data_IF_126410502273
#
_entry.id   IF_126410502273
#
_cell.length_a   1.000
_cell.length_b   1.000
_cell.length_c   1.000
_cell.angle_alpha   90.00
_cell.angle_beta   90.00
_cell.angle_gamma   90.00
#
_symmetry.space_group_name_H-M   'P 1'
#
loop_
_entity.id
_entity.type
_entity.pdbx_description
1 polymer ?
#
# COMPACT_ATOMS: atom_id res chain seq x y z
N UNK A 1 8.71 -13.47 33.99
CA UNK A 1 8.23 -13.80 32.59
C UNK A 1 8.00 -12.73 31.85
N UNK A 2 7.04 -12.13 32.10
CA UNK A 2 6.61 -10.71 31.69
C UNK A 2 7.99 -10.05 31.58
N UNK A 3 8.47 -9.46 32.13
CA UNK A 3 9.87 -8.52 31.63
C UNK A 3 10.38 -9.06 30.46
N UNK A 4 11.00 -10.21 30.82
CA UNK A 4 11.92 -10.60 29.91
C UNK A 4 11.12 -10.73 28.01
N UNK A 5 9.82 -10.98 28.34
CA UNK A 5 8.57 -10.85 27.08
C UNK A 5 8.68 -9.55 26.32
N UNK A 6 8.11 -8.58 27.35
CA UNK A 6 8.41 -7.29 27.20
C UNK A 6 9.21 -6.52 26.65
N UNK A 7 10.38 -7.21 27.02
CA UNK A 7 12.54 -6.77 26.83
C UNK A 7 12.29 -7.17 25.11
N UNK A 8 12.16 -8.97 25.49
CA UNK A 8 12.37 -9.70 23.61
C UNK A 8 11.53 -8.27 22.71
N UNK A 9 10.09 -8.42 23.17
CA UNK A 9 9.15 -6.60 22.27
C UNK A 9 9.99 -5.91 21.40
N UNK A 10 10.71 -5.18 23.21
CA UNK A 10 10.58 -3.51 22.87
C UNK A 10 12.24 -3.79 21.76
N UNK A 11 12.90 -4.82 22.52
CA UNK A 11 14.60 -5.08 21.50
C UNK A 11 14.05 -5.27 19.82
N UNK A 12 13.24 -6.17 19.41
CA UNK A 12 12.76 -6.54 17.95
C UNK A 12 12.08 -4.99 17.68
N UNK A 13 11.26 -4.16 18.22
CA UNK A 13 10.64 -3.46 17.72
C UNK A 13 12.29 -1.77 17.48
N UNK A 14 12.85 -2.00 18.56
CA UNK A 14 14.49 -1.13 18.26
C UNK A 14 15.14 -1.63 17.00
N UNK A 15 15.43 -2.45 17.05
CA UNK A 15 16.13 -3.52 15.97
C UNK A 15 15.42 -2.88 14.47
N UNK A 16 13.85 -3.14 14.75
CA UNK A 16 13.58 -3.16 13.22
C UNK A 16 13.49 -1.18 12.64
N UNK A 17 13.46 -0.34 14.07
CA UNK A 17 13.01 0.81 14.07
C UNK A 17 14.46 1.24 13.40
N UNK A 18 15.97 0.89 14.15
CA UNK A 18 17.33 1.01 13.86
C UNK A 18 17.55 0.78 12.53
N UNK A 19 16.79 -0.37 11.75
CA UNK A 19 17.11 -0.71 10.64
C UNK A 19 16.33 0.23 9.65
N UNK A 20 14.81 0.47 9.76
CA UNK A 20 14.40 1.61 8.71
C UNK A 20 15.67 2.93 8.54
N UNK A 21 15.17 3.41 9.52
CA UNK A 21 16.32 4.29 10.00
C UNK A 21 17.20 4.51 9.36
N UNK A 22 18.37 3.68 9.65
CA UNK A 22 19.62 3.42 9.03
C UNK A 22 19.59 3.18 7.20
N UNK A 23 18.31 2.26 6.73
CA UNK A 23 18.26 2.55 5.34
C UNK A 23 18.00 3.87 4.39
N UNK A 24 16.94 4.31 5.23
CA UNK A 24 16.34 5.55 5.22
C UNK A 24 17.61 7.10 4.64
N UNK A 25 18.80 6.65 6.05
CA UNK A 25 19.97 7.62 6.37
C UNK A 25 20.92 7.38 5.34
N UNK A 26 20.77 6.18 4.94
CA UNK A 26 22.08 5.73 3.74
C UNK A 26 21.61 5.84 2.34
N UNK A 27 20.25 5.93 2.10
CA UNK A 27 19.61 6.19 0.85
C UNK A 27 19.45 7.92 0.74
N UNK A 28 19.72 8.19 1.68
CA UNK A 28 19.81 9.94 1.40
C UNK A 28 21.28 10.59 1.45
N UNK A 29 22.53 9.67 1.68
CA UNK A 29 23.47 9.72 1.50
C UNK A 29 23.84 9.55 0.23
N UNK A 30 23.25 8.41 -0.66
CA UNK A 30 23.61 7.83 -1.75
C UNK A 30 22.42 8.33 -2.94
N UNK A 31 23.20 8.06 -3.81
CA UNK A 31 22.33 8.56 -5.10
C UNK A 31 22.15 7.33 -6.03
N UNK A 32 21.25 6.42 -6.27
CA UNK A 32 21.27 5.60 -7.81
C UNK A 32 21.86 5.80 -8.73
N UNK A 33 22.93 5.39 -9.42
CA UNK A 33 23.72 5.41 -10.50
C UNK A 33 22.39 5.26 -11.69
N UNK A 34 22.04 6.26 -12.74
CA UNK A 34 21.55 5.81 -13.44
C UNK A 34 21.93 4.66 -14.15
N UNK A 35 20.55 4.12 -14.95
CA UNK A 35 20.98 2.44 -15.54
C UNK A 35 21.02 2.70 -17.18
N UNK A 36 21.51 2.15 -17.75
CA UNK A 36 21.64 2.06 -19.40
C UNK A 36 19.80 1.72 -19.59
N UNK A 37 19.40 2.45 -20.62
CA UNK A 37 18.23 1.74 -21.51
C UNK A 37 18.69 -0.06 -21.81
N UNK A 38 17.67 -0.68 -21.70
CA UNK A 38 17.12 -2.05 -21.89
C UNK A 38 16.03 -2.61 -22.70
N UNK A 39 15.61 -1.20 -23.27
CA UNK A 39 13.54 -1.92 -23.63
C UNK A 39 13.68 -0.33 -24.61
N UNK A 40 12.38 -0.59 -25.35
CA UNK A 40 12.00 0.76 -25.75
C UNK A 40 10.69 1.02 -24.95
N UNK A 41 9.73 2.23 -25.71
CA UNK A 41 9.01 2.58 -24.47
C UNK A 41 8.12 1.72 -25.01
N UNK A 42 7.50 1.47 -23.51
CA UNK A 42 6.34 0.05 -23.15
C UNK A 42 5.16 0.36 -23.66
N UNK A 43 4.61 -0.81 -23.51
CA UNK A 43 2.61 -0.71 -23.60
C UNK A 43 2.16 -1.00 -22.55
N UNK A 44 1.39 -0.23 -22.22
CA UNK A 44 0.53 -0.32 -20.97
C UNK A 44 -0.76 -0.62 -21.50
N UNK A 45 -1.49 -2.46 -20.25
CA UNK A 45 -2.81 -2.29 -20.32
C UNK A 45 -3.20 -1.91 -18.75
N UNK A 46 -3.85 -1.14 -18.60
CA UNK A 46 -4.28 -0.56 -17.35
C UNK A 46 -5.59 -1.09 -17.01
N UNK A 47 -5.41 -1.62 -15.93
CA UNK A 47 -6.35 -2.45 -15.71
C UNK A 47 -7.17 -1.79 -14.07
N UNK A 48 -8.48 -1.34 -14.29
CA UNK A 48 -9.18 -0.38 -13.28
C UNK A 48 -10.51 -1.97 -12.80
N UNK A 49 -9.94 -2.13 -11.44
CA UNK A 49 -11.08 -3.37 -11.26
C UNK A 49 -12.39 -2.41 -10.51
N UNK A 50 -13.56 -2.51 -10.57
CA UNK A 50 -14.47 -1.57 -10.50
C UNK A 50 -15.74 -2.15 -10.01
N UNK A 51 -16.71 -2.18 -8.89
CA UNK A 51 -17.75 -2.63 -8.48
C UNK A 51 -18.73 -1.50 -7.70
N UNK A 52 -19.89 -1.45 -8.76
CA UNK A 52 -20.73 -0.05 -8.17
C UNK A 52 -19.58 1.22 -7.78
N UNK A 53 -18.85 1.87 -8.72
CA UNK A 53 -18.27 2.71 -8.53
C UNK A 53 -18.31 4.05 -9.15
N UNK A 54 -19.71 3.77 -9.77
CA UNK A 54 -20.26 5.05 -10.97
C UNK A 54 -20.41 6.55 -10.56
N UNK A 55 -20.07 6.86 -9.58
CA UNK A 55 -20.03 8.26 -8.88
C UNK A 55 -18.14 8.37 -9.06
N UNK A 56 -17.05 7.71 -9.08
CA UNK A 56 -16.08 7.91 -8.70
C UNK A 56 -15.15 7.85 -10.33
N UNK A 57 -15.66 6.62 -10.68
CA UNK A 57 -14.85 6.08 -12.01
C UNK A 57 -14.40 6.85 -12.94
N UNK A 58 -15.30 8.52 -13.46
CA UNK A 58 -15.03 8.81 -14.55
C UNK A 58 -14.36 9.83 -14.45
N UNK A 59 -13.61 10.11 -13.35
CA UNK A 59 -12.62 10.58 -12.81
C UNK A 59 -10.69 10.55 -13.25
N UNK A 60 -11.05 8.92 -12.90
CA UNK A 60 -9.88 8.17 -12.80
C UNK A 60 -9.52 7.65 -14.50
N UNK A 61 -10.94 7.46 -15.43
CA UNK A 61 -10.93 7.29 -16.78
C UNK A 61 -10.39 8.98 -17.26
N UNK A 62 -10.92 9.95 -16.98
CA UNK A 62 -10.29 11.39 -17.77
C UNK A 62 -8.83 11.60 -17.41
N UNK A 63 -8.49 11.23 -16.03
CA UNK A 63 -7.42 11.74 -15.80
C UNK A 63 -6.60 10.63 -16.56
N UNK A 64 -6.64 9.23 -17.29
CA UNK A 64 -5.75 8.38 -18.03
C UNK A 64 -5.83 8.50 -19.16
N UNK A 65 -7.40 9.47 -19.97
CA UNK A 65 -7.21 10.21 -21.20
C UNK A 65 -6.17 11.54 -21.67
N UNK A 66 -6.31 12.00 -20.57
CA UNK A 66 -5.41 13.23 -20.07
C UNK A 66 -3.80 12.93 -19.72
N UNK A 67 -3.12 11.76 -19.79
CA UNK A 67 -1.56 11.44 -19.98
C UNK A 67 -0.95 11.59 -21.03
N UNK A 68 0.26 12.17 -20.25
CA UNK A 68 1.70 13.04 -21.58
C UNK A 68 2.19 11.63 -21.86
N UNK A 69 1.69 10.63 -22.51
CA UNK A 69 1.97 9.77 -23.03
C UNK A 69 0.99 9.31 -24.61
N UNK A 70 1.86 8.36 -25.39
CA UNK A 70 1.51 8.19 -26.61
C UNK A 70 0.26 6.85 -26.60
N UNK A 71 -1.14 7.82 -27.39
CA UNK A 71 -2.37 7.06 -26.86
C UNK A 71 -2.41 5.78 -27.75
N UNK A 72 -1.87 5.37 -28.60
CA UNK A 72 -1.17 4.16 -28.94
C UNK A 72 -0.82 3.37 -28.36
N UNK A 73 0.36 3.65 -27.48
CA UNK A 73 0.87 2.88 -26.70
C UNK A 73 -0.25 2.36 -24.97
N UNK A 74 -0.82 2.61 -24.68
CA UNK A 74 -1.90 1.85 -23.69
C UNK A 74 -3.19 1.99 -23.96
N UNK A 75 -3.91 1.46 -23.32
CA UNK A 75 -5.36 0.90 -23.11
C UNK A 75 -5.57 0.39 -22.09
N UNK A 76 -6.84 1.35 -21.40
CA UNK A 76 -7.35 1.22 -20.51
C UNK A 76 -8.66 -0.20 -20.01
N UNK A 77 -8.66 -0.96 -19.75
CA UNK A 77 -9.63 -2.01 -19.53
C UNK A 77 -10.22 -1.85 -17.98
N UNK A 78 -11.63 -1.90 -18.15
CA UNK A 78 -12.51 -1.30 -16.92
C UNK A 78 -13.32 -3.20 -16.70
N UNK A 79 -12.63 -3.84 -15.77
CA UNK A 79 -13.07 -4.66 -15.11
C UNK A 79 -14.33 -4.67 -14.13
N UNK A 80 -15.07 -4.80 -15.38
CA UNK A 80 -16.71 -4.03 -13.68
C UNK A 80 -17.47 -5.59 -13.14
N UNK A 81 -16.97 -6.12 -11.81
CA UNK A 81 -17.64 -6.90 -11.39
C UNK A 81 -19.06 -7.00 -10.53
N UNK A 82 -19.66 -7.68 -11.59
CA UNK A 82 -21.42 -7.54 -10.57
C UNK A 82 -21.43 -6.35 -10.40
N UNK A 83 -21.48 -5.34 -11.28
CA UNK A 83 -21.80 -4.05 -10.95
C UNK A 83 -23.94 -4.31 -11.38
N UNK A 84 -24.18 -2.66 -10.64
CA UNK A 84 -25.46 -3.27 -10.24
C UNK A 84 -25.93 -1.29 -11.12
N UNK A 85 -25.39 -0.83 -10.99
CA UNK A 85 -25.33 1.11 -11.08
C UNK A 85 -24.82 0.90 -12.45
N UNK A 86 -24.61 1.89 -12.96
CA UNK A 86 -24.02 2.75 -14.63
C UNK A 86 -23.11 2.53 -14.79
N UNK A 87 -21.57 1.95 -13.65
CA UNK A 87 -20.62 1.54 -13.61
C UNK A 87 -19.74 1.81 -14.44
N UNK A 88 -20.49 0.53 -15.65
CA UNK A 88 -19.88 -0.03 -17.35
C UNK A 88 -20.26 0.70 -17.96
N UNK A 89 -21.38 1.60 -18.05
CA UNK A 89 -22.00 2.51 -19.31
C UNK A 89 -21.22 4.02 -18.84
N UNK A 90 -21.16 4.17 -17.88
CA UNK A 90 -20.16 5.23 -17.77
C UNK A 90 -18.54 5.17 -18.33
N UNK A 91 -17.92 4.09 -18.18
CA UNK A 91 -16.53 3.32 -18.62
C UNK A 91 -17.14 3.62 -19.87
N UNK A 92 -17.48 3.18 -20.61
CA UNK A 92 -17.94 3.05 -22.24
C UNK A 92 -17.88 4.24 -23.18
N UNK A 93 -17.91 5.24 -22.15
CA UNK A 93 -17.78 6.74 -22.60
C UNK A 93 -16.57 7.35 -23.05
N UNK A 94 -15.66 6.59 -22.64
CA UNK A 94 -14.39 7.07 -22.89
C UNK A 94 -13.37 6.29 -24.00
N UNK A 95 -13.11 7.14 -24.82
CA UNK A 95 -12.23 6.08 -26.34
C UNK A 95 -11.05 5.10 -25.82
N UNK A 96 -10.26 5.26 -25.46
CA UNK A 96 -9.48 4.31 -24.47
C UNK A 96 -9.67 3.35 -24.04
N UNK A 97 -11.16 3.38 -23.62
CA UNK A 97 -11.51 2.16 -22.59
C UNK A 97 -11.98 0.94 -23.22
N UNK A 98 -12.16 -0.37 -22.64
CA UNK A 98 -12.97 -1.19 -23.11
C UNK A 98 -13.22 -2.16 -21.82
N UNK A 99 -14.63 -2.16 -21.54
CA UNK A 99 -14.69 -3.07 -20.75
C UNK A 99 -15.64 -4.22 -20.68
N UNK A 100 -15.00 -4.57 -19.71
CA UNK A 100 -14.94 -6.39 -19.20
C UNK A 100 -16.16 -6.64 -18.22
N UNK A 101 -17.05 -6.93 -18.32
CA UNK A 101 -18.53 -6.93 -17.39
C UNK A 101 -18.23 -8.73 -16.76
N UNK A 102 -18.05 -8.45 -15.82
CA UNK A 102 -18.22 -10.14 -14.74
C UNK A 102 -19.48 -9.62 -14.17
N UNK A 103 -20.14 -10.94 -14.61
CA UNK A 103 -21.75 -11.37 -13.81
C UNK A 103 -21.33 -12.79 -13.31
N UNK A 104 -20.51 -13.68 -13.64
CA UNK A 104 -20.63 -15.09 -12.56
C UNK A 104 -19.48 -15.50 -11.83
N UNK A 105 -20.02 -16.42 -11.39
CA UNK A 105 -18.55 -16.79 -9.93
C UNK A 105 -19.00 -16.47 -9.05
N UNK A 106 -18.17 -16.45 -7.58
CA UNK A 106 -17.93 -15.59 -6.04
C UNK A 106 -17.61 -13.91 -6.44
N UNK A 107 -17.89 -13.25 -5.67
CA UNK A 107 -17.08 -11.52 -5.57
C UNK A 107 -16.70 -12.02 -4.18
N UNK A 108 -15.30 -12.50 -4.88
CA UNK A 108 -14.24 -12.73 -3.62
C UNK A 108 -13.45 -11.43 -3.21
N UNK A 109 -13.15 -10.40 -3.77
CA UNK A 109 -12.31 -9.07 -3.72
C UNK A 109 -11.28 -9.04 -5.14
N UNK A 110 -10.59 -8.42 -5.34
CA UNK A 110 -10.16 -7.45 -6.35
C UNK A 110 -9.08 -9.00 -7.11
N UNK A 111 -8.37 -9.56 -6.15
CA UNK A 111 -7.80 -10.53 -6.72
C UNK A 111 -8.07 -11.66 -7.78
N UNK A 112 -9.64 -12.16 -7.24
CA UNK A 112 -10.74 -12.89 -8.43
C UNK A 112 -11.04 -12.26 -10.02
N UNK A 113 -11.15 -10.59 -9.78
CA UNK A 113 -11.21 -9.99 -10.77
C UNK A 113 -10.31 -9.82 -11.89
N UNK A 114 -8.50 -10.12 -11.18
CA UNK A 114 -7.95 -9.42 -12.14
C UNK A 114 -7.07 -11.38 -12.30
N UNK A 115 -7.27 -12.70 -11.36
CA UNK A 115 -7.46 -13.23 -11.95
C UNK A 115 -8.50 -14.15 -13.74
N UNK A 116 -9.47 -13.30 -13.45
CA UNK A 116 -10.88 -13.60 -14.45
C UNK A 116 -9.85 -12.67 -15.37
N UNK A 117 -9.98 -11.46 -15.43
CA UNK A 117 -9.82 -10.30 -16.45
C UNK A 117 -8.19 -10.50 -17.51
N UNK A 118 -7.23 -10.76 -16.45
CA UNK A 118 -6.17 -10.77 -17.15
C UNK A 118 -5.81 -11.81 -18.55
N UNK A 119 -6.46 -13.10 -18.29
CA UNK A 119 -6.27 -14.05 -19.37
C UNK A 119 -7.57 -14.00 -20.55
N UNK A 120 -8.36 -12.89 -20.42
CA UNK A 120 -9.69 -12.61 -21.36
C UNK A 120 -8.45 -11.62 -21.84
N UNK A 121 -7.89 -10.56 -21.28
CA UNK A 121 -7.16 -9.50 -22.32
C UNK A 121 -5.62 -10.43 -23.20
N UNK A 122 -5.22 -11.06 -22.33
CA UNK A 122 -4.35 -12.06 -23.15
C UNK A 122 -4.56 -12.59 -24.19
N UNK A 123 -6.02 -13.30 -24.12
CA UNK A 123 -6.08 -13.87 -25.43
C UNK A 123 -6.41 -12.92 -26.22
N UNK A 124 -7.24 -12.08 -26.31
CA UNK A 124 -7.19 -11.12 -27.45
C UNK A 124 -6.96 -10.02 -27.61
N UNK A 125 -5.57 -9.91 -27.09
CA UNK A 125 -4.96 -8.89 -27.06
C UNK A 125 -3.39 -9.27 -27.13
N UNK A 126 -3.42 -11.13 -27.58
CA UNK A 126 -2.07 -11.82 -26.95
C UNK A 126 -0.58 -10.57 -25.96
N UNK A 127 0.35 -10.78 -26.79
CA UNK A 127 1.54 -9.93 -26.12
C UNK A 127 1.52 -8.68 -26.61
N UNK A 128 0.42 -8.14 -27.15
CA UNK A 128 0.21 -6.66 -27.38
C UNK A 128 0.70 -5.62 -26.67
N UNK A 129 0.80 -5.71 -25.23
CA UNK A 129 1.31 -5.16 -24.04
C UNK A 129 2.27 -6.22 -23.17
N UNK A 130 3.23 -4.76 -23.32
CA UNK A 130 5.02 -5.31 -22.16
C UNK A 130 4.68 -5.46 -20.80
N UNK A 131 3.91 -4.43 -20.09
CA UNK A 131 3.57 -4.25 -18.98
C UNK A 131 1.76 -3.61 -18.50
N UNK A 132 1.43 -4.23 -17.35
CA UNK A 132 0.34 -4.26 -16.97
C UNK A 132 0.83 -2.87 -15.45
N UNK A 133 -0.78 -2.07 -15.59
CA UNK A 133 -0.74 -1.45 -14.56
C UNK A 133 -2.13 -1.26 -13.54
N UNK A 134 -2.04 -1.67 -12.53
CA UNK A 134 -3.30 -1.72 -11.49
C UNK A 134 -4.11 -0.30 -10.84
N UNK A 135 -5.05 -0.34 -11.23
CA UNK A 135 -5.89 1.13 -10.20
C UNK A 135 -7.15 0.71 -9.97
N UNK A 136 -7.33 1.39 -9.01
CA UNK A 136 -8.42 1.33 -8.29
C UNK A 136 -9.16 2.33 -8.59
N UNK A 137 -10.83 2.05 -8.94
CA UNK A 137 -11.62 2.95 -9.82
C UNK A 137 -11.91 4.76 -9.08
N UNK A 138 -11.52 4.67 -7.35
CA UNK A 138 -11.64 6.01 -7.30
C UNK A 138 -10.17 7.12 -7.07
N UNK A 139 -9.20 6.64 -7.96
CA UNK A 139 -8.14 7.10 -7.67
C UNK A 139 -8.11 7.97 -8.96
N UNK A 140 -6.96 8.90 -9.12
CA UNK A 140 -6.54 9.68 -10.10
C UNK A 140 -5.04 10.05 -10.22
N UNK A 141 -4.55 9.64 -11.66
CA UNK A 141 -3.35 9.50 -12.02
C UNK A 141 -2.77 10.97 -12.42
N UNK A 142 -1.65 11.34 -11.94
CA UNK A 142 -0.95 11.99 -12.74
C UNK A 142 -0.55 12.65 -14.13
N UNK A 143 -0.50 13.42 -14.66
CA UNK A 143 -0.71 13.65 -16.49
C UNK A 143 0.88 12.86 -16.76
N UNK A 144 1.64 12.80 -15.78
CA UNK A 144 3.12 12.31 -16.08
C UNK A 144 3.27 11.25 -15.74
N UNK A 145 2.02 10.38 -15.14
CA UNK A 145 2.24 8.96 -14.02
C UNK A 145 2.67 7.73 -15.69
N UNK A 146 2.71 7.51 -16.72
CA UNK A 146 2.59 6.71 -17.56
C UNK A 146 4.22 7.09 -18.04
N UNK A 147 4.39 8.20 -18.59
CA UNK A 147 5.81 8.76 -18.49
C UNK A 147 6.72 8.27 -17.69
N UNK A 148 6.48 8.31 -16.59
CA UNK A 148 7.74 7.96 -15.06
C UNK A 148 7.57 6.70 -15.01
N UNK A 149 6.26 5.60 -14.98
CA UNK A 149 6.58 4.25 -14.99
C UNK A 149 7.52 3.77 -16.01
N UNK A 150 7.05 4.26 -17.41
CA UNK A 150 8.01 4.27 -18.47
C UNK A 150 9.55 4.13 -18.51
N UNK A 151 9.61 5.58 -17.73
CA UNK A 151 11.20 5.40 -17.46
C UNK A 151 11.73 4.28 -16.36
N UNK A 152 11.17 3.91 -15.64
CA UNK A 152 11.20 2.62 -15.03
C UNK A 152 11.33 1.66 -15.47
N UNK A 153 10.71 1.24 -16.45
CA UNK A 153 10.85 0.08 -17.10
C UNK A 153 11.86 -0.22 -18.77
N UNK A 154 12.03 0.85 -19.09
CA UNK A 154 13.08 1.61 -20.44
C UNK A 154 14.33 0.76 -19.51
N UNK A 155 14.42 1.19 -18.24
CA UNK A 155 15.79 0.88 -17.36
C UNK A 155 15.67 -0.37 -16.55
N UNK A 156 14.94 -0.96 -17.00
CA UNK A 156 15.16 -2.82 -16.66
C UNK A 156 14.04 -2.89 -15.22
N UNK A 157 13.61 -2.24 -14.92
CA UNK A 157 12.62 -2.20 -13.81
C UNK A 157 11.79 -3.30 -13.90
N UNK A 158 10.87 -4.38 -12.94
CA UNK A 158 10.11 -5.48 -13.62
C UNK A 158 8.77 -5.41 -12.94
N UNK A 159 8.56 -4.38 -11.46
CA UNK A 159 7.72 -4.04 -11.04
C UNK A 159 8.10 -2.81 -9.83
N UNK A 160 7.02 -1.64 -10.48
CA UNK A 160 7.06 -0.96 -9.97
C UNK A 160 6.25 0.12 -9.25
N UNK A 161 5.99 0.77 -7.90
CA UNK A 161 5.20 1.18 -7.41
C UNK A 161 5.08 2.83 -7.20
N UNK A 162 3.99 3.24 -8.06
CA UNK A 162 3.99 4.90 -8.20
C UNK A 162 4.06 5.79 -6.85
N UNK A 163 3.78 6.36 -7.25
CA UNK A 163 3.82 7.95 -5.67
C UNK A 163 2.32 8.17 -5.28
N UNK A 164 1.76 7.58 -4.21
CA UNK A 164 0.64 7.37 -3.67
C UNK A 164 0.48 8.71 -2.53
N UNK A 165 -0.92 9.84 -3.51
CA UNK A 165 -1.19 10.98 -2.51
C UNK A 165 -2.38 11.13 -2.35
N UNK A 166 -2.77 11.55 -1.11
CA UNK A 166 -3.97 11.92 -0.61
C UNK A 166 -4.89 12.89 -1.22
N UNK A 167 -6.06 12.10 -2.27
CA UNK A 167 -6.98 13.44 -2.89
C UNK A 167 -8.00 14.12 -1.19
N UNK A 168 -8.26 14.03 -0.43
CA UNK A 168 -8.86 14.38 0.34
C UNK A 168 -8.21 14.61 2.06
N UNK A 169 -7.00 15.07 2.07
CA UNK A 169 -6.45 15.28 3.10
C UNK A 169 -6.99 16.16 4.15
N UNK A 170 -7.56 17.18 4.38
CA UNK A 170 -8.24 18.06 5.09
C UNK A 170 -9.85 17.95 5.44
N UNK A 171 -10.25 16.87 4.91
CA UNK A 171 -11.89 16.51 5.39
C UNK A 171 -12.23 16.50 6.90
N UNK A 172 -11.30 15.37 7.53
CA UNK A 172 -11.59 15.28 9.07
C UNK A 172 -9.80 14.73 9.34
N UNK A 173 -10.19 14.50 10.49
CA UNK A 173 -9.03 13.45 11.61
C UNK A 173 -8.69 12.39 10.87
N UNK A 174 -10.01 11.48 10.38
CA UNK A 174 -9.59 10.25 9.64
C UNK A 174 -8.81 10.49 8.40
N UNK A 175 -9.32 11.31 7.54
CA UNK A 175 -8.57 11.64 6.39
C UNK A 175 -7.20 12.11 6.41
N UNK A 176 -6.79 12.96 7.71
CA UNK A 176 -5.22 13.27 8.10
C UNK A 176 -4.70 11.98 8.77
N UNK A 177 -5.02 11.39 9.55
CA UNK A 177 -4.31 10.42 9.71
C UNK A 177 -3.77 9.10 8.60
N UNK A 178 -4.56 8.93 7.45
CA UNK A 178 -4.32 7.80 6.78
C UNK A 178 -3.47 8.70 5.75
N UNK A 179 -4.05 9.79 5.48
CA UNK A 179 -2.65 11.06 4.69
C UNK A 179 -1.52 10.43 5.11
N UNK A 180 -1.17 11.06 6.39
CA UNK A 180 -0.06 10.90 7.05
C UNK A 180 0.75 9.33 6.74
N UNK A 181 -0.10 8.16 6.99
CA UNK A 181 0.21 6.92 6.89
C UNK A 181 0.88 6.84 5.84
N UNK A 182 -0.18 6.68 4.36
CA UNK A 182 0.14 6.93 3.32
C UNK A 182 1.19 7.99 2.45
N UNK A 183 1.97 8.91 2.90
CA UNK A 183 2.49 9.65 3.17
C UNK A 183 4.24 9.30 3.47
N UNK A 184 3.88 8.92 5.01
CA UNK A 184 5.15 7.84 5.69
C UNK A 184 5.71 7.02 4.98
N UNK A 185 4.57 6.16 3.77
CA UNK A 185 5.21 4.99 3.40
C UNK A 185 6.21 5.76 2.26
N UNK A 186 5.90 6.56 1.39
CA UNK A 186 6.51 7.43 0.18
C UNK A 186 7.63 7.49 0.63
N UNK A 187 7.63 8.52 1.83
CA UNK A 187 8.81 9.21 2.93
C UNK A 187 9.71 8.35 3.04
N UNK A 188 9.72 7.05 3.66
CA UNK A 188 10.39 6.13 3.35
C UNK A 188 10.91 5.43 2.41
N UNK A 189 10.41 5.18 1.51
CA UNK A 189 10.71 4.72 0.36
C UNK A 189 11.33 5.33 -0.76
N UNK A 190 10.87 6.57 -0.82
CA UNK A 190 11.83 7.33 -2.17
C UNK A 190 13.60 6.90 -1.59
N UNK A 191 14.25 7.80 -0.59
CA UNK A 191 15.68 7.14 -0.20
C UNK A 191 15.74 5.94 -0.35
N UNK A 192 15.47 4.91 0.27
CA UNK A 192 15.66 3.45 0.29
C UNK A 192 15.55 2.81 -1.35
N UNK A 193 14.94 3.55 -2.16
CA UNK A 193 15.39 3.13 -3.63
C UNK A 193 16.82 3.52 -3.82
N UNK A 194 17.40 4.46 -3.34
CA UNK A 194 18.69 4.20 -3.18
C UNK A 194 19.49 3.50 -2.97
N UNK A 195 19.18 2.95 -2.22
CA UNK A 195 20.10 1.16 -1.45
C UNK A 195 19.77 0.13 -2.14
N UNK A 196 18.64 -0.06 -3.00
CA UNK A 196 18.20 -0.73 -3.54
C UNK A 196 16.90 -1.57 -2.72
N UNK A 197 16.39 -1.19 -1.24
CA UNK A 197 15.30 -1.37 -0.84
C UNK A 197 14.39 -1.55 -1.74
N UNK A 198 13.67 -2.53 -1.45
CA UNK A 198 11.75 -2.75 -1.71
C UNK A 198 10.82 -1.74 -1.56
N UNK A 199 10.10 -1.07 -2.21
CA UNK A 199 8.93 -0.37 -2.24
C UNK A 199 7.73 -1.30 -1.64
N UNK A 200 7.11 -0.76 -0.85
CA UNK A 200 5.41 -1.92 -0.51
C UNK A 200 4.68 -1.40 -1.72
N UNK A 201 4.23 -2.73 -2.17
CA UNK A 201 3.26 -2.57 -3.06
C UNK A 201 1.59 -2.13 -2.24
N UNK A 202 1.17 -1.20 -2.92
CA UNK A 202 -0.30 -0.54 -1.95
C UNK A 202 -1.44 -0.67 -2.06
N UNK A 203 -2.02 -1.68 -2.95
CA UNK A 203 -2.97 -1.95 -4.23
C UNK A 203 -3.34 -1.61 -5.32
N UNK A 204 -3.17 -0.27 -5.49
CA UNK A 204 -3.06 0.55 -6.76
C UNK A 204 -1.91 1.67 -6.81
N UNK A 205 -1.61 1.80 -8.33
CA UNK A 205 -0.87 2.96 -8.67
C UNK A 205 0.32 1.75 -8.77
N UNK A 206 0.63 0.66 -8.98
CA UNK A 206 1.62 0.21 -9.28
C UNK A 206 1.31 -0.61 -10.98
N UNK A 207 2.81 -0.92 -11.56
CA UNK A 207 2.90 -1.54 -12.65
C UNK A 207 3.95 -2.59 -12.73
N UNK A 208 3.23 -3.72 -13.76
CA UNK A 208 4.36 -4.62 -13.51
C UNK A 208 4.55 -5.31 -14.78
N UNK A 209 6.33 -5.74 -15.47
CA UNK A 209 6.30 -6.39 -17.03
C UNK A 209 5.24 -7.85 -16.97
N UNK A 210 4.60 -7.60 -18.15
CA UNK A 210 3.42 -8.83 -18.24
C UNK A 210 4.33 -10.14 -18.18
N UNK A 211 5.51 -10.17 -18.45
CA UNK A 211 6.30 -11.66 -18.57
C UNK A 211 6.34 -12.45 -16.95
N UNK A 212 5.86 -11.51 -16.00
CA UNK A 212 5.58 -12.13 -14.38
C UNK A 212 4.55 -12.81 -14.02
N UNK A 213 3.56 -12.81 -15.25
CA UNK A 213 2.33 -13.65 -15.33
C UNK A 213 2.21 -14.60 -16.33
N UNK A 214 4.01 -14.94 -16.81
CA UNK A 214 4.09 -15.93 -17.55
C UNK A 214 3.81 -17.48 -16.79
N UNK A 215 3.48 -18.36 -17.79
CA UNK A 215 3.10 -20.09 -17.26
C UNK A 215 1.99 -19.78 -15.88
N UNK A 216 2.01 -18.94 -15.03
CA UNK A 216 1.45 -19.06 -13.66
C UNK A 216 -0.10 -18.36 -13.72
N UNK A 217 0.59 -17.23 -14.61
CA UNK A 217 -1.10 -16.02 -14.51
C UNK A 217 -1.25 -15.33 -13.13
N UNK A 218 -2.37 -14.51 -12.87
CA UNK A 218 -2.40 -14.08 -11.74
C UNK A 218 -2.99 -15.01 -10.27
N UNK A 219 -2.28 -15.54 -9.63
CA UNK A 219 -2.84 -16.51 -8.30
C UNK A 219 -2.75 -15.89 -7.20
N UNK A 220 -3.11 -15.07 -6.61
CA UNK A 220 -3.18 -14.85 -5.46
C UNK A 220 -4.81 -15.27 -4.81
N UNK A 221 -4.34 -15.82 -3.42
CA UNK A 221 -5.38 -16.32 -2.78
C UNK A 221 -5.83 -15.32 -1.52
N UNK A 222 -5.21 -14.35 -0.83
CA UNK A 222 -5.47 -13.89 0.28
C UNK A 222 -6.17 -12.68 0.02
N UNK A 223 -6.81 -11.69 0.74
CA UNK A 223 -7.69 -10.65 0.32
C UNK A 223 -7.07 -9.30 0.17
N UNK A 224 -5.62 -9.16 0.50
CA UNK A 224 -4.97 -8.09 -0.15
C UNK A 224 -3.45 -8.95 -1.38
N UNK A 225 -3.98 -8.62 -2.27
CA UNK A 225 -3.45 -9.69 -3.27
C UNK A 225 -2.55 -9.25 -3.65
N UNK A 226 -2.17 -7.71 -3.86
CA UNK A 226 -1.25 -7.09 -4.37
C UNK A 226 0.27 -7.13 -3.15
N UNK A 227 -0.15 -7.21 -2.09
CA UNK A 227 0.91 -7.73 -1.04
C UNK A 227 1.59 -9.16 -1.29
N UNK A 228 0.54 -10.01 -1.46
CA UNK A 228 0.71 -11.72 -1.75
C UNK A 228 1.31 -11.42 -3.22
N UNK A 229 0.85 -10.97 -4.40
CA UNK A 229 1.88 -10.77 -5.21
C UNK A 229 3.10 -10.53 -5.57
N UNK A 230 3.11 -8.93 -4.76
CA UNK A 230 4.68 -9.14 -4.49
C UNK A 230 5.66 -9.81 -3.91
N UNK A 231 4.67 -10.24 -2.81
CA UNK A 231 5.76 -11.65 -2.23
C UNK A 231 6.56 -13.12 -2.58
N UNK A 232 5.41 -13.02 -4.00
CA UNK A 232 5.29 -14.38 -4.75
C UNK A 232 6.94 -13.80 -5.48
N UNK A 233 6.84 -12.23 -6.06
CA UNK A 233 7.45 -11.91 -7.02
C UNK A 233 8.98 -12.25 -6.55
N UNK A 234 8.75 -11.25 -4.90
CA UNK A 234 10.56 -11.79 -4.17
C UNK A 234 11.00 -13.26 -4.30
N UNK A 235 10.30 -13.70 -3.87
CA UNK A 235 10.70 -15.64 -4.03
C UNK A 235 11.69 -15.65 -5.29
N UNK A 236 10.96 -14.93 -6.43
CA UNK A 236 11.96 -15.06 -8.12
C UNK A 236 12.90 -14.08 -7.84
N UNK A 237 12.95 -13.47 -6.67
CA UNK A 237 14.27 -12.44 -6.84
C UNK A 237 13.77 -11.36 -7.23
N UNK A 238 12.49 -10.94 -7.71
CA UNK A 238 12.05 -9.76 -8.49
C UNK A 238 11.43 -8.70 -6.90
N UNK A 239 12.00 -7.42 -7.03
CA UNK A 239 12.01 -6.99 -5.72
C UNK A 239 11.48 -5.33 -6.48
N UNK A 240 10.18 -5.04 -6.16
CA UNK A 240 9.63 -3.27 -6.25
C UNK A 240 10.22 -2.41 -6.01
N UNK A 241 10.41 -1.57 -7.18
CA UNK A 241 10.97 -0.08 -7.14
C UNK A 241 10.21 1.02 -7.12
N UNK A 242 10.56 1.99 -6.28
CA UNK A 242 9.90 3.29 -5.97
C UNK A 242 9.91 4.45 -7.41
N UNK A 243 9.05 5.06 -7.63
CA UNK A 243 9.14 6.05 -8.83
C UNK A 243 8.09 7.34 -8.56
N UNK A 244 9.13 7.98 -7.33
CA UNK A 244 8.41 9.24 -6.79
C UNK A 244 7.52 10.41 -7.67
N UNK A 245 8.12 10.08 -9.46
CA UNK A 245 7.40 11.12 -10.43
C UNK A 245 6.16 10.63 -10.87
N UNK A 246 6.02 9.17 -10.46
CA UNK A 246 4.72 8.63 -10.73
C UNK A 246 3.71 8.65 -9.77
N UNK A 247 2.70 9.50 -9.91
CA UNK A 247 2.20 10.29 -8.62
C UNK A 247 0.71 10.17 -9.25
N UNK A 248 -0.13 9.24 -8.49
CA UNK A 248 -1.58 9.34 -8.15
C UNK A 248 -2.11 9.84 -7.06
N UNK A 249 -3.40 9.81 -7.12
CA UNK A 249 -4.16 10.84 -5.87
C UNK A 249 -5.38 9.69 -5.76
N UNK A 250 -5.20 9.40 -4.18
CA UNK A 250 -6.15 8.39 -3.55
C UNK A 250 -7.20 9.00 -2.61
N UNK A 251 -8.75 8.21 -2.19
CA UNK A 251 -9.15 8.49 -1.68
C UNK A 251 -9.20 8.15 -0.32
N UNK A 252 -9.22 8.99 1.09
CA UNK A 252 -8.97 8.42 2.00
C UNK A 252 -10.12 8.43 2.59
N UNK A 253 -10.30 7.65 3.73
CA UNK A 253 -11.72 7.30 4.25
C UNK A 253 -12.38 8.55 5.23
N UNK A 254 -13.58 8.82 5.17
CA UNK A 254 -13.62 9.60 6.37
C UNK A 254 -14.60 9.20 7.87
N UNK A 255 -15.09 8.46 7.46
CA UNK A 255 -15.75 7.59 8.73
C UNK A 255 -15.12 6.72 9.38
N UNK A 256 -16.00 6.64 10.73
CA UNK A 256 -14.83 5.67 11.54
C UNK A 256 -15.37 4.20 11.18
N UNK A 257 -16.33 3.88 10.43
CA UNK A 257 -16.67 2.60 10.24
C UNK A 257 -15.67 1.83 9.03
N UNK A 258 -15.84 3.09 8.14
CA UNK A 258 -14.42 2.62 6.35
C UNK A 258 -13.30 2.42 7.50
N UNK A 259 -12.85 3.36 8.02
CA UNK A 259 -11.42 3.47 8.43
C UNK A 259 -11.70 1.71 9.31
N UNK A 260 -12.24 1.14 10.25
CA UNK A 260 -12.12 0.29 10.79
C UNK A 260 -12.16 -1.33 10.28
N UNK A 261 -12.72 -0.69 8.93
CA UNK A 261 -12.86 -2.36 8.04
C UNK A 261 -11.92 -2.44 7.29
N UNK A 262 -11.65 -1.19 6.93
CA UNK A 262 -10.46 -1.32 5.91
C UNK A 262 -9.14 -1.75 6.84
N UNK A 263 -8.66 -1.16 7.97
CA UNK A 263 -7.77 -1.72 8.49
C UNK A 263 -8.28 -3.01 9.03
N UNK A 264 -8.55 -3.60 9.45
CA UNK A 264 -9.42 -4.92 9.75
C UNK A 264 -8.88 -5.56 8.52
N UNK A 265 -8.97 -5.50 7.25
CA UNK A 265 -9.22 -6.25 6.24
C UNK A 265 -7.09 -5.99 5.86
N UNK A 266 -6.74 -5.19 5.94
CA UNK A 266 -5.08 -4.69 5.72
C UNK A 266 -4.60 -5.69 6.79
N UNK A 267 -5.15 -5.98 8.13
CA UNK A 267 -4.30 -6.70 9.15
C UNK A 267 -4.64 -8.21 9.00
N UNK A 268 -5.58 -8.04 8.60
CA UNK A 268 -6.32 -10.26 8.45
C UNK A 268 -5.48 -10.79 7.22
N UNK A 269 -5.25 -10.12 5.90
CA UNK A 269 -4.39 -10.18 4.92
C UNK A 269 -3.31 -10.18 4.96
N UNK A 270 -2.44 -9.44 5.64
CA UNK A 270 -0.77 -9.58 6.29
C UNK A 270 -0.66 -10.56 7.16
N UNK A 271 -1.55 -11.14 7.98
CA UNK A 271 -1.45 -12.42 8.79
C UNK A 271 -1.83 -13.18 7.93
N UNK A 272 -2.86 -13.75 7.10
CA UNK A 272 -3.13 -14.52 6.16
C UNK A 272 -1.67 -14.64 5.11
N UNK A 273 -0.84 -13.94 4.39
CA UNK A 273 0.17 -13.87 3.69
C UNK A 273 1.16 -14.53 4.38
N UNK A 274 1.39 -13.65 5.96
CA UNK A 274 2.50 -14.52 7.24
C UNK A 274 2.73 -15.87 7.45
N UNK A 275 1.08 -16.39 7.65
CA UNK A 275 0.77 -17.84 8.01
C UNK A 275 0.97 -18.84 6.66
N UNK A 276 0.71 -18.39 5.21
CA UNK A 276 0.79 -19.25 4.25
C UNK A 276 2.61 -19.53 3.78
N UNK A 277 3.04 -18.13 3.78
CA UNK A 277 4.25 -17.94 3.34
C UNK A 277 5.33 -18.24 4.14
N UNK A 278 5.29 -18.20 5.14
CA UNK A 278 6.40 -18.41 6.45
C UNK A 278 7.79 -19.44 6.01
N UNK A 279 7.03 -20.94 5.18
CA UNK A 279 7.80 -21.62 5.32
C UNK A 279 8.76 -21.20 4.28
N UNK A 280 8.02 -21.04 3.26
CA UNK A 280 8.35 -20.65 2.11
C UNK A 280 9.83 -19.62 1.84
N UNK A 281 9.16 -18.60 1.95
CA UNK A 281 10.00 -17.32 2.91
C UNK A 281 10.98 -17.65 3.48
N UNK A 282 11.47 -19.16 4.74
CA UNK A 282 12.49 -19.21 5.44
C UNK A 282 13.08 -20.83 4.47
N UNK A 283 12.55 -21.17 3.20
CA UNK A 283 13.09 -21.74 2.35
C UNK A 283 14.34 -20.93 1.50
N UNK A 284 13.47 -19.65 0.91
CA UNK A 284 14.38 -19.36 -0.14
C UNK A 284 15.52 -18.04 0.74
N UNK A 285 15.07 -17.56 1.75
CA UNK A 285 16.14 -16.65 2.56
C UNK A 285 17.44 -17.80 3.04
N UNK A 286 16.76 -19.13 3.41
CA UNK A 286 17.92 -20.10 3.78
C UNK A 286 19.04 -20.49 2.40
N UNK A 287 18.18 -20.57 1.24
CA UNK A 287 18.77 -20.55 -0.16
C UNK A 287 19.87 -19.77 -0.81
N UNK A 288 19.15 -18.16 -0.39
CA UNK A 288 20.04 -17.61 -0.90
C UNK A 288 19.56 -16.44 0.19
N UNK A 289 20.32 -15.78 0.77
CA UNK A 289 20.32 -14.76 1.92
C UNK A 289 20.03 -13.76 1.45
N UNK A 290 18.58 -12.95 1.19
CA UNK A 290 18.94 -11.22 0.95
C UNK A 290 18.16 -10.88 1.82
N UNK A 291 18.92 -9.90 2.39
CA UNK A 291 18.44 -8.84 3.60
C UNK A 291 17.08 -7.99 2.86
N UNK A 292 16.32 -7.81 1.46
CA UNK A 292 15.07 -7.47 1.41
C UNK A 292 14.28 -8.54 1.05
N UNK A 293 14.19 -9.83 1.91
CA UNK A 293 13.39 -10.50 2.08
C UNK A 293 12.74 -10.58 3.64
N UNK A 294 13.65 -10.24 4.36
CA UNK A 294 13.36 -9.50 5.87
C UNK A 294 12.53 -8.38 5.69
N UNK A 295 12.95 -7.51 4.84
CA UNK A 295 12.74 -6.23 4.56
C UNK A 295 11.39 -6.02 4.31
N UNK A 296 10.71 -7.04 3.07
CA UNK A 296 9.65 -7.08 2.75
C UNK A 296 8.72 -7.80 3.86
N UNK A 297 8.75 -8.75 4.75
CA UNK A 297 8.36 -9.77 5.61
C UNK A 297 7.90 -8.95 7.18
N UNK A 298 8.76 -8.00 7.40
CA UNK A 298 9.12 -7.45 8.58
C UNK A 298 7.40 -6.06 8.87
N UNK A 299 7.19 -5.48 7.85
CA UNK A 299 6.24 -4.53 8.13
C UNK A 299 4.80 -5.23 8.50
N UNK A 300 4.76 -6.86 7.58
CA UNK A 300 3.54 -7.73 7.66
C UNK A 300 2.94 -7.56 9.54
N UNK A 301 4.56 -8.22 10.42
CA UNK A 301 4.34 -8.56 11.36
C UNK A 301 4.42 -6.93 12.72
N UNK A 302 5.40 -6.10 12.17
CA UNK A 302 4.99 -5.19 12.99
C UNK A 302 4.24 -4.42 13.75
N UNK A 303 3.04 -4.38 12.87
CA UNK A 303 1.49 -3.75 13.94
C UNK A 303 1.16 -5.34 14.96
N UNK A 304 1.38 -5.74 14.62
CA UNK A 304 1.27 -7.27 15.39
C UNK A 304 1.75 -7.35 16.79
N UNK A 305 3.09 -6.80 16.59
CA UNK A 305 4.25 -6.99 17.59
C UNK A 305 3.54 -5.75 18.53
N UNK A 306 3.55 -4.57 17.92
CA UNK A 306 3.52 -3.40 18.31
C UNK A 306 2.36 -3.47 19.21
N UNK A 307 0.66 -4.09 18.78
CA UNK A 307 -0.26 -4.20 19.41
C UNK A 307 -0.02 -5.12 20.54
N UNK A 308 0.82 -5.92 20.51
CA UNK A 308 1.02 -6.99 21.93
C UNK A 308 1.95 -6.22 22.62
N UNK A 309 3.18 -5.55 22.41
CA UNK A 309 3.18 -4.86 23.14
C UNK A 309 2.49 -3.47 24.35
N UNK A 310 2.01 -3.05 23.24
CA UNK A 310 0.95 -2.27 23.58
C UNK A 310 0.02 -2.41 25.07
N UNK A 311 -0.62 -4.01 24.68
CA UNK A 311 -1.23 -4.56 25.60
C UNK A 311 -0.54 -5.13 26.57
N UNK A 312 0.82 -5.55 26.51
CA UNK A 312 1.45 -5.85 27.55
C UNK A 312 1.72 -4.77 28.80
N UNK A 313 1.68 -3.65 28.02
CA UNK A 313 2.26 -2.62 29.00
C UNK A 313 0.93 -2.09 29.79
N UNK A 314 0.01 -2.61 29.52
CA UNK A 314 -1.28 -1.86 30.06
C UNK A 314 -1.33 -2.79 31.08
N UNK A 315 -1.04 -3.92 31.01
CA UNK A 315 -1.58 -5.42 31.72
C UNK A 315 -0.66 -4.97 32.71
N UNK A 316 0.41 -4.62 32.89
CA UNK A 316 1.59 -4.01 33.57
C UNK A 316 1.21 -2.94 34.16
N UNK A 317 0.30 -2.08 33.78
CA UNK A 317 0.06 -0.92 34.94
C UNK A 317 -1.39 -1.59 35.74
N UNK A 318 -2.14 -2.30 34.66
CA UNK A 318 -3.45 -3.00 35.66
C UNK A 318 -2.47 -3.33 37.01
N UNK A 319 -1.27 -4.44 36.60
CA UNK A 319 -0.86 -5.58 38.02
C UNK A 319 0.11 -4.01 38.84
N UNK A 320 0.11 -3.38 38.05
CA UNK A 320 1.17 -2.25 39.32
C UNK A 320 -0.52 -1.31 40.09
N UNK A 321 -1.18 -1.55 39.68
CA UNK A 321 -2.17 -0.43 40.04
C UNK A 321 -3.03 -1.93 41.42
N UNK A 322 -2.91 -3.02 41.02
CA UNK A 322 -3.61 -3.83 42.18
C UNK A 322 -2.39 -4.08 43.05
N UNK A 323 -1.54 -3.98 42.54
CA UNK A 323 -0.01 -3.55 44.34
C UNK A 323 0.15 -2.43 44.81
N UNK A 324 -0.80 -1.70 44.47
CA UNK A 324 -0.74 -0.30 44.87
C UNK A 324 0.83 0.44 44.49
N UNK A 325 1.22 0.47 43.24
CA UNK A 325 2.58 0.90 43.06
C UNK A 325 2.28 2.23 42.50
N UNK A 326 3.34 2.94 41.87
CA UNK A 326 3.12 3.70 41.00
C UNK A 326 2.56 3.63 39.66
N UNK A 327 1.51 3.65 38.87
CA UNK A 327 1.31 3.36 37.85
C UNK A 327 2.00 3.75 36.54
N UNK A 328 3.25 4.90 37.01
CA UNK A 328 3.71 5.19 36.01
C UNK A 328 5.33 5.36 36.01
N UNK A 329 6.37 5.13 36.02
CA UNK A 329 7.73 5.43 36.70
C UNK A 329 8.36 6.27 35.36
N UNK A 330 8.87 6.94 36.41
CA UNK A 330 9.89 8.57 35.04
C UNK A 330 10.86 7.27 33.85
N UNK A 331 11.06 6.25 34.02
CA UNK A 331 11.27 5.67 32.70
C UNK A 331 10.21 5.39 31.45
N UNK A 332 9.00 4.81 32.64
CA UNK A 332 7.80 4.93 31.47
C UNK A 332 7.38 6.05 30.65
N UNK A 333 7.13 7.39 31.71
CA UNK A 333 7.27 8.99 31.06
C UNK A 333 8.37 8.93 29.97
N UNK A 334 9.35 9.03 30.45
CA UNK A 334 10.20 9.23 29.18
C UNK A 334 10.09 8.56 28.09
N UNK A 335 10.04 7.13 28.11
CA UNK A 335 9.48 6.30 26.96
C UNK A 335 8.56 6.87 26.27
N UNK A 336 7.31 6.85 26.56
CA UNK A 336 6.28 7.68 26.30
C UNK A 336 6.09 8.66 25.23
N UNK A 337 7.09 9.45 26.43
CA UNK A 337 7.27 11.21 25.65
C UNK A 337 7.99 10.62 24.08
N UNK A 338 9.42 9.96 24.78
CA UNK A 338 9.98 9.65 22.91
C UNK A 338 9.17 9.50 21.86
N UNK A 339 8.16 8.50 22.05
CA UNK A 339 7.14 8.11 21.17
C UNK A 339 6.70 8.54 20.52
N UNK A 340 6.09 9.66 21.45
CA UNK A 340 5.00 10.64 20.96
C UNK A 340 5.73 11.67 20.27
N UNK A 341 7.03 12.18 20.63
CA UNK A 341 7.80 13.37 20.02
C UNK A 341 8.65 12.88 18.93
N UNK A 342 8.60 11.37 18.70
CA UNK A 342 9.05 10.97 17.06
C UNK A 342 7.64 11.12 16.28
N UNK A 343 6.31 10.41 17.02
CA UNK A 343 5.61 10.58 15.75
C UNK A 343 4.73 11.88 15.35
N UNK A 344 5.29 12.78 16.31
CA UNK A 344 5.43 14.51 15.65
C UNK A 344 5.82 14.56 14.70
N UNK A 345 7.63 13.83 15.03
CA UNK A 345 8.44 14.32 14.03
C UNK A 345 8.04 13.61 12.40
N UNK A 346 7.75 11.93 12.85
CA UNK A 346 7.16 11.53 11.42
C UNK A 346 6.11 11.81 11.03
N UNK A 347 4.78 12.57 11.28
CA UNK A 347 4.03 13.21 10.98
C UNK A 347 4.21 14.70 10.19
N UNK A 348 4.96 15.37 10.98
CA UNK A 348 5.58 16.70 10.55
C UNK A 348 6.53 16.28 8.73
N UNK A 349 7.29 15.38 8.74
CA UNK A 349 8.41 14.97 7.30
C UNK A 349 7.14 14.25 6.56
N UNK A 350 6.26 13.65 7.16
CA UNK A 350 4.79 13.15 5.97
C UNK A 350 4.70 13.95 5.33
N UNK A 351 3.97 15.00 6.00
CA UNK A 351 3.13 16.24 5.61
C UNK A 351 3.79 17.15 4.09
N UNK A 352 4.99 17.55 5.06
CA UNK A 352 6.37 17.71 4.08
C UNK A 352 6.56 17.09 2.69
N UNK A 353 6.74 16.15 3.10
CA UNK A 353 7.00 15.05 1.71
C UNK A 353 6.02 14.98 0.53
N UNK A 354 4.26 14.84 0.95
CA UNK A 354 3.32 15.43 0.49
C UNK A 354 3.04 16.76 0.11
N UNK A 355 3.73 17.50 0.08
CA UNK A 355 3.80 18.80 -0.38
C UNK A 355 2.30 19.45 0.66
N UNK A 356 1.89 18.86 1.77
CA UNK A 356 0.82 19.33 2.24
C UNK A 356 1.27 20.74 3.13
N UNK A 357 -0.16 21.51 3.78
CA UNK A 357 -0.24 22.52 4.52
C UNK A 357 -0.28 22.01 5.89
N UNK A 358 0.76 22.03 6.45
CA UNK A 358 0.99 21.85 7.88
C UNK A 358 -0.16 22.67 9.00
N UNK A 359 -0.40 23.66 8.25
CA UNK A 359 -1.35 24.52 9.73
C UNK A 359 -3.08 23.38 9.67
N UNK A 360 -3.38 23.25 8.59
CA UNK A 360 -4.83 22.53 8.21
C UNK A 360 -4.28 21.07 8.45
N UNK A 361 -2.99 20.28 8.74
CA UNK A 361 -2.89 19.02 8.74
C UNK A 361 -2.44 19.05 10.24
N UNK A 362 -2.60 20.07 11.48
CA UNK A 362 -2.15 20.14 12.44
C UNK A 362 -2.55 18.96 13.40
N UNK A 363 -3.93 18.93 13.62
CA UNK A 363 -4.91 18.56 14.50
C UNK A 363 -4.23 16.64 14.41
N UNK A 364 -4.43 16.23 12.93
CA UNK A 364 -3.98 14.71 12.72
C UNK A 364 -1.95 15.03 13.22
N UNK A 365 -0.87 15.53 13.04
CA UNK A 365 -0.08 15.19 13.79
C UNK A 365 0.02 15.53 14.77
N UNK A 366 -0.69 16.19 15.13
CA UNK A 366 -0.76 16.36 17.11
C UNK A 366 -1.22 15.14 17.71
N UNK A 367 -1.98 14.07 16.76
CA UNK A 367 -2.88 13.17 17.26
C UNK A 367 -2.92 11.84 16.33
N UNK A 368 -1.89 11.97 15.43
CA UNK A 368 -1.20 10.61 14.83
C UNK A 368 -0.53 9.75 15.94
N UNK A 369 -0.05 9.88 16.86
CA UNK A 369 0.58 8.76 17.93
C UNK A 369 -0.65 7.86 18.04
N UNK A 370 -1.90 8.51 18.06
CA UNK A 370 -2.97 7.88 19.07
C UNK A 370 -3.69 6.73 17.55
N UNK A 371 -3.66 7.40 16.61
CA UNK A 371 -3.49 6.40 15.41
C UNK A 371 -3.08 4.97 14.83
N UNK A 372 -1.66 5.35 15.45
CA UNK A 372 -0.75 3.98 15.64
C UNK A 372 -0.96 3.36 16.60
N UNK A 373 -1.18 3.43 17.70
CA UNK A 373 -1.60 2.51 19.04
C UNK A 373 -3.18 2.14 18.16
N UNK A 374 -4.18 2.56 17.78
CA UNK A 374 -5.26 1.81 17.17
C UNK A 374 -4.89 1.26 15.99
N UNK A 375 -4.45 1.13 15.34
CA UNK A 375 -4.34 0.77 14.34
C UNK A 375 -3.28 -0.89 14.43
N UNK A 376 -2.52 -0.89 15.86
CA UNK A 376 -1.80 -1.93 16.53
C UNK A 376 -3.00 -2.76 17.35
N UNK A 377 -3.90 -2.02 18.27
CA UNK A 377 -5.06 -2.43 18.58
C UNK A 377 -5.76 -3.21 17.57
N UNK A 378 -6.29 -2.93 16.49
CA UNK A 378 -7.20 -3.48 15.36
C UNK A 378 -6.03 -5.11 14.98
N UNK A 379 -4.89 -4.93 14.48
CA UNK A 379 -4.08 -5.75 14.44
C UNK A 379 -4.26 -6.95 15.31
N UNK A 380 -3.90 -6.19 16.16
CA UNK A 380 -4.19 -7.64 17.42
C UNK A 380 -5.63 -8.32 17.28
N UNK A 381 -6.60 -7.37 17.48
CA UNK A 381 -8.09 -7.75 17.29
C UNK A 381 -8.15 -8.77 15.78
N UNK A 382 -7.41 -8.16 15.28
CA UNK A 382 -8.32 -8.86 14.04
C UNK A 382 -7.70 -10.60 13.95
N UNK A 383 -6.20 -10.84 14.25
CA UNK A 383 -5.48 -12.07 14.84
C UNK A 383 -6.57 -13.48 15.07
N UNK A 384 -7.80 -12.39 16.10
CA UNK A 384 -8.89 -13.49 16.53
C UNK A 384 -9.89 -13.50 16.09
N UNK A 385 -10.34 -12.23 15.45
CA UNK A 385 -11.58 -11.97 14.42
C UNK A 385 -11.19 -11.20 13.07
N UNK A 386 -10.69 -12.12 12.17
CA UNK A 386 -10.39 -12.02 10.97
C UNK A 386 -11.79 -11.35 9.86
N UNK A 387 -11.47 -10.02 9.28
CA UNK A 387 -12.22 -9.77 7.94
C UNK A 387 -11.65 -10.43 7.02
N UNK A 388 -12.95 -11.65 6.47
CA UNK A 388 -12.21 -12.26 5.05
C UNK A 388 -13.30 -11.73 4.31
N UNK A 389 -14.72 -10.56 4.55
CA UNK A 389 -15.23 -10.31 3.55
C UNK A 389 -14.86 -9.50 3.13
N UNK A 390 -15.03 -8.85 2.02
CA UNK A 390 -15.00 -7.40 1.06
C UNK A 390 -16.03 -6.43 1.42
N UNK A 391 -15.51 -5.55 1.73
CA UNK A 391 -17.19 -4.60 1.88
C UNK A 391 -16.63 -3.24 1.66
N UNK A 392 -18.13 -2.82 0.55
CA UNK A 392 -17.26 -2.05 -0.15
C UNK A 392 -17.20 -0.87 0.98
N UNK A 393 -16.28 0.71 0.10
CA UNK A 393 -16.75 1.89 1.23
C UNK A 393 -17.41 2.70 0.34
N UNK A 394 -18.53 3.33 0.98
CA UNK A 394 -18.74 4.51 0.24
C UNK A 394 -18.13 5.77 -0.21
N UNK A 395 -17.90 6.21 -1.32
CA UNK A 395 -17.36 7.33 -1.60
C UNK A 395 -17.86 8.63 -1.37
N UNK A 396 -17.75 9.23 -0.99
CA UNK A 396 -18.24 10.73 -0.62
C UNK A 396 -17.59 12.28 -1.04
N UNK A 397 -16.49 11.73 -1.72
CA UNK A 397 -16.25 13.60 -3.07
C UNK A 397 -16.26 12.46 -4.28
N UNK A 398 -17.02 13.66 -4.72
CA UNK A 398 -17.29 14.07 -6.26
C UNK A 398 -16.43 15.35 -7.01
N UNK A 399 -15.56 15.83 -6.30
CA UNK A 399 -14.43 17.08 -6.25
C UNK A 399 -13.01 16.19 -6.61
N UNK A 400 -12.43 17.20 -7.74
CA UNK A 400 -10.60 16.43 -7.58
C UNK A 400 -9.84 17.43 -6.74
N UNK A 401 -8.61 17.27 -6.47
CA UNK A 401 -7.67 17.86 -5.24
C UNK A 401 -8.04 19.52 -5.81
N UNK A 402 -8.21 19.84 -4.02
CA UNK A 402 -8.01 21.54 -3.96
C UNK A 402 -6.92 22.23 -4.43
N UNK A 403 -6.51 23.01 -5.53
CA UNK A 403 -5.51 23.41 -5.67
C UNK A 403 -4.69 24.69 -4.45
#
# INVERSE_FOLDING_TARGET
>A
MMYVLTFIVQLVLFLTFLWTCSTVFMGRLTHKKPRPLVAGPSRFAILVCAHNEEPVIGKLLQSLEDQDYDGDRYQVFVLADHCTDRTAETAQQYPHVTVLERSSGPRTGKGAVLSWGIPLIQERFGSSFSHLVIFDADNMADRGFLTALNDSFTHGARLVMGNRLPLNPYDNLISQWYSMYWLSVDVFSKPRYNVDMPAIISGTGFGFDSRLLEGEGWHTRTIVEDMEFSMQQNFKGIFSEYQDKARFYDEQPVTWKAMVSQLRRWMTGNYEIAQLYWREWLRHFRAKPDIRLIDNFIPMLMCVVFGFYFLTNLLWVGHRALEGLPLLTGKDVLWWTMLYVLSLIMGTNAVRGGELQIKKMLPGILTGGFFCIFLSLIAVYSVFFPQRKWIPIAHIHQEGPEK
#
